data_IF_227196421165
#
_entry.id   IF_227196421165
#
_cell.length_a   1.000
_cell.length_b   1.000
_cell.length_c   1.000
_cell.angle_alpha   90.00
_cell.angle_beta   90.00
_cell.angle_gamma   90.00
#
_symmetry.space_group_name_H-M   'P 1'
#
loop_
_entity.id
_entity.type
_entity.pdbx_description
1 polymer ?
#
# COMPACT_ATOMS: atom_id res chain seq x y z
N UNK A 1 15.38 34.45 22.37
CA UNK A 1 15.16 32.72 21.81
C UNK A 1 15.96 31.76 22.90
N UNK A 2 15.05 31.26 23.72
CA UNK A 2 15.45 30.68 25.13
C UNK A 2 16.85 29.53 24.27
N UNK A 3 17.72 29.41 25.31
CA UNK A 3 19.32 28.39 25.26
C UNK A 3 18.26 26.91 25.04
N UNK A 4 17.50 26.46 25.88
CA UNK A 4 17.08 25.58 25.44
C UNK A 4 16.25 25.03 23.88
N UNK A 5 15.82 26.17 23.51
CA UNK A 5 15.23 26.19 21.96
C UNK A 5 16.26 26.07 20.85
N UNK A 6 17.73 26.97 21.32
CA UNK A 6 18.46 26.89 20.17
C UNK A 6 19.14 25.57 20.60
N UNK A 7 19.18 24.39 21.28
CA UNK A 7 20.00 23.22 21.15
C UNK A 7 18.74 22.58 20.23
N UNK A 8 17.33 22.70 20.14
CA UNK A 8 16.61 21.73 19.98
C UNK A 8 16.44 22.02 18.30
N UNK A 9 16.62 23.43 18.19
CA UNK A 9 17.16 23.69 16.54
C UNK A 9 18.50 23.19 16.25
N UNK A 10 19.81 22.86 16.80
CA UNK A 10 20.78 22.41 16.60
C UNK A 10 20.52 21.06 16.43
N UNK A 11 19.32 20.28 17.10
CA UNK A 11 19.37 18.80 17.10
C UNK A 11 18.62 18.44 15.69
N UNK A 12 17.74 18.96 15.50
CA UNK A 12 16.95 18.99 14.01
C UNK A 12 18.19 19.19 12.61
N UNK A 13 18.81 20.38 12.31
CA UNK A 13 20.01 20.57 11.99
C UNK A 13 20.63 19.27 11.58
N UNK A 14 21.49 18.65 12.74
CA UNK A 14 22.19 17.69 12.52
C UNK A 14 21.28 16.36 12.37
N UNK A 15 20.32 16.11 12.28
CA UNK A 15 19.40 15.26 11.99
C UNK A 15 18.74 15.52 10.38
N UNK A 16 18.78 16.62 9.86
CA UNK A 16 18.90 16.90 8.21
C UNK A 16 19.71 16.75 7.49
N UNK A 17 21.14 17.03 8.51
CA UNK A 17 22.39 16.45 7.54
C UNK A 17 22.56 14.82 7.42
N UNK A 18 22.13 13.89 7.72
CA UNK A 18 22.25 12.67 7.78
C UNK A 18 21.14 12.21 6.60
N UNK A 19 20.31 13.07 5.75
CA UNK A 19 19.42 12.66 4.67
C UNK A 19 19.64 13.15 3.32
N UNK A 20 21.29 13.77 3.93
CA UNK A 20 21.67 14.41 2.38
C UNK A 20 23.13 13.55 1.74
N UNK A 21 22.53 12.11 1.73
CA UNK A 21 23.27 11.08 1.34
C UNK A 21 22.77 11.01 -0.45
N UNK A 22 23.75 11.34 -1.43
CA UNK A 22 23.50 11.13 -3.06
C UNK A 22 23.26 10.07 -3.64
N UNK A 23 22.44 9.80 -4.30
CA UNK A 23 22.22 10.14 -5.64
C UNK A 23 23.55 9.92 -6.68
N UNK A 24 23.32 8.30 -6.69
CA UNK A 24 23.61 7.33 -7.81
C UNK A 24 23.24 6.43 -7.86
N UNK A 25 22.42 4.98 -6.99
CA UNK A 25 21.88 3.94 -7.80
C UNK A 25 22.80 3.72 -8.91
N UNK A 26 24.01 2.76 -8.94
CA UNK A 26 24.68 1.87 -9.91
C UNK A 26 23.54 0.56 -9.94
N UNK A 27 22.98 1.10 -11.64
CA UNK A 27 22.22 0.23 -12.25
C UNK A 27 21.10 -0.86 -11.88
N UNK A 28 20.09 -0.46 -12.39
CA UNK A 28 18.87 -1.46 -12.08
C UNK A 28 17.83 -0.95 -11.10
N UNK A 29 17.88 -0.33 -9.50
CA UNK A 29 17.20 0.01 -9.11
C UNK A 29 16.62 1.20 -8.41
N UNK A 30 15.10 1.02 -8.67
CA UNK A 30 14.49 1.79 -8.47
C UNK A 30 13.87 1.98 -7.11
N UNK A 31 13.48 3.40 -6.71
CA UNK A 31 12.69 3.44 -5.36
C UNK A 31 11.43 4.49 -5.81
N UNK A 32 10.19 3.81 -5.72
CA UNK A 32 9.11 4.92 -5.74
C UNK A 32 8.08 4.73 -4.66
N UNK A 33 7.36 5.72 -4.57
CA UNK A 33 6.32 6.13 -3.54
C UNK A 33 4.91 6.61 -4.28
N UNK A 34 3.90 6.11 -4.29
CA UNK A 34 2.47 6.39 -5.04
C UNK A 34 1.57 6.39 -3.56
N UNK A 35 0.99 7.18 -4.42
CA UNK A 35 -0.95 7.62 -3.15
C UNK A 35 -1.32 7.03 -3.84
N UNK A 36 -2.43 6.70 -3.16
CA UNK A 36 -3.46 5.19 -3.06
C UNK A 36 -4.93 6.36 -2.83
N UNK A 37 -5.92 6.52 -3.71
CA UNK A 37 -7.27 6.78 -3.84
C UNK A 37 -8.14 5.58 -4.19
N UNK A 38 -9.08 5.38 -3.84
CA UNK A 38 -10.10 5.01 -4.61
C UNK A 38 -11.39 4.52 -3.94
N UNK A 39 -12.28 3.53 -4.19
CA UNK A 39 -13.38 3.32 -3.46
C UNK A 39 -13.38 1.80 -3.09
N UNK A 40 -13.91 1.46 -1.94
CA UNK A 40 -14.29 -0.16 -1.69
C UNK A 40 -15.60 -0.23 -2.81
N UNK A 41 -15.74 -1.40 -3.33
CA UNK A 41 -16.85 -2.15 -3.84
C UNK A 41 -18.00 -2.44 -3.15
N UNK A 42 -19.04 -1.81 -2.35
CA UNK A 42 -19.87 -2.40 -1.81
C UNK A 42 -20.86 -3.48 -2.35
N UNK A 43 -20.48 -4.67 -2.92
CA UNK A 43 -21.19 -5.69 -3.00
C UNK A 43 -22.24 -6.33 -1.87
N UNK A 44 -22.16 -6.00 -1.17
CA UNK A 44 -23.89 -6.09 -0.28
C UNK A 44 -24.07 -4.98 0.81
N UNK A 45 -25.51 -4.81 1.14
CA UNK A 45 -26.15 -4.28 1.46
C UNK A 45 -25.45 -3.45 3.04
N UNK A 46 -24.64 -4.52 3.33
CA UNK A 46 -24.22 -4.81 4.97
C UNK A 46 -23.11 -3.18 4.41
N UNK A 47 -21.95 -3.66 3.78
CA UNK A 47 -20.84 -2.45 2.95
C UNK A 47 -21.64 -1.19 2.91
N UNK A 48 -22.41 -1.13 2.32
CA UNK A 48 -22.96 -0.08 1.86
C UNK A 48 -23.40 0.92 3.22
N UNK A 49 -23.66 0.21 4.50
CA UNK A 49 -24.04 1.18 5.33
C UNK A 49 -22.55 1.52 6.32
N UNK A 50 -21.57 0.60 5.60
CA UNK A 50 -19.94 0.63 6.64
C UNK A 50 -19.15 1.35 5.84
N UNK A 51 -19.09 1.58 4.35
CA UNK A 51 -18.28 2.41 3.84
C UNK A 51 -18.81 3.75 3.47
N UNK A 52 -18.38 4.40 4.11
CA UNK A 52 -18.80 6.08 4.03
C UNK A 52 -17.92 7.14 3.35
N UNK A 53 -16.40 6.78 3.02
CA UNK A 53 -15.49 7.73 2.33
C UNK A 53 -14.45 7.02 1.69
N UNK A 54 -13.84 7.89 0.26
CA UNK A 54 -12.95 6.81 -0.13
C UNK A 54 -11.62 6.55 0.67
N UNK A 55 -11.63 5.05 -0.08
CA UNK A 55 -10.19 4.41 0.63
C UNK A 55 -9.16 5.37 0.04
N UNK A 56 -7.75 5.53 0.93
CA UNK A 56 -6.61 6.19 0.81
C UNK A 56 -5.66 5.15 1.53
N UNK A 57 -4.54 5.67 0.42
CA UNK A 57 -3.15 4.93 1.16
C UNK A 57 -2.05 5.42 0.66
N UNK A 58 -0.69 4.91 1.19
CA UNK A 58 0.46 5.51 0.62
C UNK A 58 1.16 4.37 0.20
N UNK A 59 2.11 4.07 -0.44
CA UNK A 59 2.72 2.63 -1.09
C UNK A 59 4.27 3.07 -1.50
N UNK A 60 4.94 1.87 -0.63
CA UNK A 60 6.39 2.55 -1.38
C UNK A 60 7.16 1.05 -1.69
N UNK A 61 7.56 1.58 -2.90
CA UNK A 61 8.37 0.12 -3.65
C UNK A 61 9.60 0.70 -4.40
N UNK A 62 10.64 -1.24 -3.93
CA UNK A 62 11.74 -1.29 -4.63
C UNK A 62 11.74 -1.96 -5.36
N UNK A 63 12.69 -1.63 -6.53
CA UNK A 63 12.24 -2.12 -8.31
C UNK A 63 13.51 -2.14 -8.70
N UNK A 64 13.71 -3.59 -9.05
CA UNK A 64 14.32 -4.24 -10.08
C UNK A 64 14.74 -4.38 -11.81
N UNK A 65 15.28 -3.74 -12.27
CA UNK A 65 14.79 -3.74 -13.83
C UNK A 65 15.77 -5.10 -14.30
N UNK A 66 15.04 -5.85 -15.21
CA UNK A 66 15.66 -7.39 -15.55
C UNK A 66 16.63 -6.92 -16.76
N UNK A 67 17.68 -7.25 -16.86
CA UNK A 67 19.08 -7.18 -17.65
C UNK A 67 19.18 -8.04 -18.76
N UNK A 68 18.11 -9.19 -18.83
CA UNK A 68 18.02 -9.94 -20.02
C UNK A 68 18.89 -11.22 -19.79
N UNK A 69 19.45 -11.81 -18.34
CA UNK A 69 20.39 -12.75 -18.32
C UNK A 69 18.88 -14.25 -18.62
N UNK A 70 18.03 -13.95 -18.41
CA UNK A 70 17.26 -15.32 -18.09
C UNK A 70 16.48 -15.22 -19.58
N UNK A 71 16.00 -16.35 -20.45
CA UNK A 71 15.03 -16.16 -21.32
C UNK A 71 14.06 -15.38 -21.28
N UNK A 72 13.24 -15.67 -20.36
CA UNK A 72 11.54 -14.76 -20.00
C UNK A 72 12.13 -13.39 -19.74
N UNK A 73 13.36 -12.80 -19.41
CA UNK A 73 13.15 -11.56 -19.17
C UNK A 73 13.11 -10.95 -20.86
N UNK A 74 13.40 -11.35 -22.03
CA UNK A 74 13.50 -11.02 -23.41
C UNK A 74 12.01 -11.69 -23.61
N UNK A 75 11.54 -12.35 -23.48
CA UNK A 75 9.95 -12.55 -24.31
C UNK A 75 9.72 -11.79 -23.63
N UNK A 76 9.40 -11.56 -21.99
CA UNK A 76 8.32 -10.47 -21.14
C UNK A 76 9.15 -9.03 -21.74
N UNK A 77 9.88 -8.97 -22.77
CA UNK A 77 10.34 -7.02 -22.87
C UNK A 77 10.90 -6.40 -21.71
N UNK A 78 11.73 -7.28 -21.31
CA UNK A 78 12.57 -6.73 -19.95
C UNK A 78 11.96 -5.83 -18.94
N UNK A 79 10.83 -7.19 -18.18
CA UNK A 79 10.02 -6.80 -17.34
C UNK A 79 10.85 -6.36 -16.00
N UNK A 80 10.46 -5.22 -14.61
CA UNK A 80 10.87 -5.04 -13.60
C UNK A 80 9.88 -6.41 -12.64
N UNK A 81 11.10 -6.08 -12.09
CA UNK A 81 10.56 -6.82 -10.59
C UNK A 81 10.99 -6.32 -9.35
N UNK A 82 9.91 -6.40 -8.47
CA UNK A 82 9.99 -5.51 -7.27
C UNK A 82 9.07 -5.96 -6.17
N UNK A 83 9.30 -5.36 -4.51
CA UNK A 83 8.75 -5.39 -3.64
C UNK A 83 8.28 -4.44 -3.05
N UNK A 84 6.88 -4.09 -2.94
CA UNK A 84 5.87 -3.17 -2.02
C UNK A 84 5.62 -3.58 -1.17
N UNK A 85 5.49 -2.05 -0.73
CA UNK A 85 4.44 -2.42 0.76
C UNK A 85 3.79 -1.36 0.81
N UNK A 86 2.38 -1.41 1.22
CA UNK A 86 0.96 -0.84 1.25
C UNK A 86 0.68 -0.50 2.19
N UNK A 87 0.38 1.03 2.66
CA UNK A 87 -0.84 1.21 3.61
C UNK A 87 -1.92 1.87 3.08
N UNK A 88 -3.31 1.03 4.05
CA UNK A 88 -4.56 1.58 3.35
C UNK A 88 -5.28 2.22 4.84
N UNK A 89 -6.20 3.11 4.67
CA UNK A 89 -6.74 3.21 5.33
C UNK A 89 -8.72 3.16 4.72
N UNK A 90 -8.86 2.13 5.41
CA UNK A 90 -10.51 1.87 4.93
C UNK A 90 -11.70 3.36 5.25
N UNK A 91 -11.30 4.01 5.82
CA UNK A 91 -12.17 5.62 6.09
C UNK A 91 -12.73 5.50 6.99
N UNK A 92 -13.17 4.28 7.76
CA UNK A 92 -14.00 4.24 9.17
C UNK A 92 -12.95 3.19 9.75
N UNK A 93 -12.29 4.08 11.11
CA UNK A 93 -11.10 3.53 11.28
C UNK A 93 -11.57 2.37 13.21
N UNK A 94 -13.07 2.84 13.31
CA UNK A 94 -13.91 2.04 14.47
C UNK A 94 -13.98 0.44 13.60
N UNK A 95 -14.43 0.71 12.15
CA UNK A 95 -15.18 -0.64 12.40
C UNK A 95 -14.01 -1.79 11.67
N UNK A 96 -13.70 -1.04 10.36
CA UNK A 96 -13.32 -1.52 9.26
C UNK A 96 -11.40 -1.29 9.68
N UNK A 97 -11.19 -0.36 9.95
CA UNK A 97 -9.41 0.10 10.65
C UNK A 97 -9.08 -0.01 9.59
N UNK A 98 -7.30 -0.04 9.69
CA UNK A 98 -6.46 0.13 8.77
C UNK A 98 -5.32 -1.46 7.86
N UNK A 99 -4.79 -1.41 7.43
CA UNK A 99 -4.66 -3.03 6.31
C UNK A 99 -3.33 -1.87 6.19
N UNK A 100 -1.71 -2.72 6.37
CA UNK A 100 -0.30 -2.83 6.18
C UNK A 100 -0.04 -4.11 5.00
N UNK A 101 -0.35 -4.34 3.63
CA UNK A 101 0.36 -5.22 2.45
C UNK A 101 1.87 -5.03 2.69
N UNK A 102 2.45 -6.24 2.48
CA UNK A 102 3.53 -6.46 1.79
C UNK A 102 3.56 -7.49 0.86
N UNK A 103 4.09 -7.10 -0.77
CA UNK A 103 3.92 -7.97 -1.69
C UNK A 103 4.95 -8.10 -3.03
N UNK A 104 5.22 -8.97 -3.08
CA UNK A 104 6.32 -9.08 -4.19
C UNK A 104 5.45 -8.63 -5.53
N UNK A 105 5.69 -7.70 -6.70
CA UNK A 105 5.05 -7.35 -8.06
C UNK A 105 6.17 -7.85 -9.24
N UNK A 106 5.43 -7.63 -10.30
CA UNK A 106 5.95 -8.22 -11.78
C UNK A 106 5.34 -6.90 -12.40
N UNK A 107 6.24 -5.89 -13.10
CA UNK A 107 5.60 -4.50 -13.89
C UNK A 107 6.24 -5.34 -15.36
N UNK A 108 4.86 -5.73 -15.82
CA UNK A 108 5.51 -5.52 -17.38
C UNK A 108 5.40 -4.49 -18.42
N UNK A 109 5.95 -3.70 -19.57
CA UNK A 109 5.73 -2.58 -20.25
C UNK A 109 5.19 -3.17 -21.31
N UNK A 110 4.30 -2.41 -21.37
CA UNK A 110 2.82 -2.95 -22.69
C UNK A 110 3.57 -1.78 -24.05
N UNK A 111 3.60 -0.97 -23.82
CA UNK A 111 4.01 0.14 -24.98
C UNK A 111 5.37 1.07 -24.23
N UNK A 112 6.03 1.10 -25.25
CA UNK A 112 7.47 2.17 -25.06
C UNK A 112 7.59 2.53 -26.16
N UNK A 113 6.97 4.10 -26.37
CA UNK A 113 7.39 5.20 -26.76
C UNK A 113 8.39 6.47 -26.47
N UNK A 114 8.85 7.02 -26.90
CA UNK A 114 10.02 8.25 -26.92
C UNK A 114 9.33 8.57 -25.44
N UNK A 115 8.23 9.17 -25.60
CA UNK A 115 7.75 10.08 -24.10
C UNK A 115 6.46 9.41 -23.59
N UNK A 116 6.19 7.85 -24.28
CA UNK A 116 4.58 7.34 -23.07
C UNK A 116 5.34 5.96 -22.86
N UNK A 117 5.00 5.92 -21.88
CA UNK A 117 5.70 4.34 -21.14
C UNK A 117 4.18 3.76 -20.25
N UNK A 118 4.01 2.93 -20.57
CA UNK A 118 2.43 2.60 -20.85
C UNK A 118 2.97 0.64 -20.22
N UNK A 119 2.73 0.62 -18.96
CA UNK A 119 3.58 -0.70 -17.90
C UNK A 119 2.38 -1.18 -17.37
N UNK A 120 2.43 -2.88 -17.25
CA UNK A 120 0.79 -3.11 -16.17
C UNK A 120 2.01 -4.25 -14.89
N UNK A 121 1.49 -3.55 -14.16
CA UNK A 121 1.53 -3.87 -12.88
C UNK A 121 1.03 -4.85 -11.89
N UNK A 122 1.31 -5.94 -11.61
CA UNK A 122 0.48 -7.24 -10.78
C UNK A 122 1.78 -7.59 -9.79
N UNK A 123 0.50 -7.39 -9.00
CA UNK A 123 1.31 -8.42 -7.64
C UNK A 123 0.65 -9.57 -6.74
N UNK A 124 0.96 -9.98 -5.42
CA UNK A 124 0.39 -11.21 -4.93
C UNK A 124 1.09 -11.44 -3.51
N UNK A 125 0.27 -11.02 -2.50
CA UNK A 125 1.13 -10.97 -1.27
C UNK A 125 0.29 -11.16 -0.16
N UNK A 126 0.67 -10.64 0.89
CA UNK A 126 0.15 -10.80 2.22
C UNK A 126 -0.42 -9.45 2.77
N UNK A 127 -1.40 -9.21 3.50
CA UNK A 127 -1.79 -8.03 4.63
C UNK A 127 -2.44 -8.40 5.76
N UNK A 128 -1.98 -7.66 6.73
CA UNK A 128 -2.17 -6.94 8.07
C UNK A 128 -3.55 -6.33 8.02
N UNK A 129 -4.68 -6.82 8.68
CA UNK A 129 -5.63 -5.67 9.00
C UNK A 129 -6.04 -5.49 10.28
N UNK A 130 -6.15 -4.41 11.27
CA UNK A 130 -6.16 -4.43 12.66
C UNK A 130 -7.24 -4.69 12.85
N UNK A 131 -8.57 -4.59 12.13
CA UNK A 131 -10.14 -4.67 12.52
C UNK A 131 -10.40 -6.27 11.57
N UNK A 132 -11.20 -6.96 12.52
CA UNK A 132 -11.56 -8.10 12.39
C UNK A 132 -13.33 -8.51 12.29
N UNK A 133 -13.87 -9.18 12.07
CA UNK A 133 -15.15 -9.66 12.89
C UNK A 133 -14.83 -9.49 14.33
N UNK A 134 -14.80 -10.27 15.31
CA UNK A 134 -14.26 -10.65 16.37
C UNK A 134 -14.13 -9.38 17.02
N UNK A 135 -12.65 -8.34 16.30
CA UNK A 135 -13.13 -7.21 17.30
C UNK A 135 -13.34 -6.14 17.12
N UNK A 136 -14.09 -6.12 15.94
CA UNK A 136 -15.02 -4.72 15.64
C UNK A 136 -16.44 -5.36 15.16
N UNK A 137 -16.83 -6.23 16.48
CA UNK A 137 -18.82 -6.78 16.72
C UNK A 137 -19.16 -5.92 17.34
N UNK A 138 -20.43 -5.28 17.31
CA UNK A 138 -21.25 -4.86 18.42
C UNK A 138 -22.63 -5.90 18.87
N UNK A 139 -22.75 -6.18 19.98
CA UNK A 139 -23.87 -6.72 20.27
C UNK A 139 -24.93 -6.34 21.30
N UNK A 140 -26.16 -6.52 20.22
CA UNK A 140 -27.33 -6.35 21.35
C UNK A 140 -27.34 -6.64 22.43
N UNK A 141 -28.18 -6.15 23.37
CA UNK A 141 -28.28 -7.08 24.91
C UNK A 141 -29.15 -8.17 24.83
N UNK A 142 -29.79 -9.04 23.84
CA UNK A 142 -30.00 -9.97 24.08
C UNK A 142 -29.31 -10.86 23.15
N UNK A 143 -28.25 -10.53 22.92
CA UNK A 143 -27.17 -11.36 22.28
C UNK A 143 -26.84 -11.67 20.58
N UNK A 144 -27.78 -10.81 19.84
CA UNK A 144 -27.89 -11.04 18.96
C UNK A 144 -26.91 -9.70 17.76
N UNK A 145 -26.26 -9.71 16.58
CA UNK A 145 -25.26 -9.21 16.18
C UNK A 145 -25.75 -7.32 15.37
N UNK A 146 -25.41 -6.53 15.94
CA UNK A 146 -26.00 -5.20 15.52
C UNK A 146 -24.95 -4.92 14.29
N UNK A 147 -25.99 -5.45 12.94
CA UNK A 147 -25.07 -5.38 11.74
C UNK A 147 -24.67 -4.22 11.14
N UNK A 148 -25.59 -3.24 11.61
CA UNK A 148 -24.37 -1.87 11.07
C UNK A 148 -23.68 -1.55 11.29
N UNK A 149 -23.00 -2.12 12.37
CA UNK A 149 -21.91 -1.51 12.88
C UNK A 149 -20.59 -2.76 12.82
N UNK A 150 -21.05 -3.94 12.79
CA UNK A 150 -20.12 -4.81 13.07
C UNK A 150 -19.27 -5.65 11.58
N UNK A 151 -17.99 -5.70 11.51
CA UNK A 151 -17.17 -5.54 10.51
C UNK A 151 -17.31 -7.57 10.53
N UNK A 152 -18.31 -7.35 8.97
CA UNK A 152 -19.03 -8.61 8.48
C UNK A 152 -17.55 -8.90 7.59
N UNK A 153 -17.03 -8.02 6.99
CA UNK A 153 -16.16 -8.20 5.69
C UNK A 153 -15.00 -8.71 5.62
N UNK A 154 -14.71 -8.83 6.90
CA UNK A 154 -12.97 -9.35 7.44
C UNK A 154 -12.70 -10.31 8.47
N UNK A 155 -12.72 -11.42 8.36
CA UNK A 155 -12.38 -12.63 9.35
C UNK A 155 -10.98 -13.13 10.24
N UNK A 156 -10.17 -12.55 9.04
CA UNK A 156 -9.22 -12.91 9.57
C UNK A 156 -8.10 -11.31 9.90
N UNK A 157 -6.70 -11.81 10.95
CA UNK A 157 -6.30 -10.57 10.92
C UNK A 157 -5.14 -10.35 9.63
N UNK A 158 -4.89 -11.74 9.19
CA UNK A 158 -3.70 -12.01 8.02
C UNK A 158 -4.58 -12.09 6.96
N UNK A 159 -4.47 -11.86 5.84
CA UNK A 159 -5.38 -11.84 4.65
C UNK A 159 -4.61 -11.85 3.04
N UNK A 160 -4.93 -12.49 2.02
CA UNK A 160 -4.15 -12.39 0.59
C UNK A 160 -4.12 -11.18 0.02
N UNK A 161 -3.54 -10.37 -0.22
CA UNK A 161 -3.42 -9.03 -0.91
C UNK A 161 -3.05 -9.62 -2.21
N UNK A 162 -4.28 -8.44 -3.23
CA UNK A 162 -3.68 -8.86 -4.85
C UNK A 162 -4.06 -7.38 -5.43
N UNK A 163 -3.17 -7.47 -6.26
CA UNK A 163 -2.90 -6.16 -6.77
C UNK A 163 -2.57 -6.03 -8.15
N UNK A 164 -3.42 -5.13 -8.95
CA UNK A 164 -3.28 -4.88 -10.53
C UNK A 164 -3.58 -3.70 -10.82
N UNK A 165 -2.32 -3.11 -11.44
CA UNK A 165 -2.21 -1.42 -12.02
C UNK A 165 -1.95 -1.35 -13.13
N UNK A 166 -1.72 -0.19 -13.63
CA UNK A 166 -1.80 0.33 -14.95
C UNK A 166 -0.84 1.51 -14.92
N UNK A 167 0.20 1.64 -15.14
CA UNK A 167 1.71 3.05 -14.95
C UNK A 167 1.48 3.31 -15.92
#
# INVERSE_FOLDING_TARGET
MDRNQKNLLLLFLFFSSYFFGTAQISKNYSLSGDYIYGEILKHNKHLKNLVKGPLRGGELSIEWQTTGEKPWHQYLNFPSIGISTAFLDFCHPDTLGYAVAIYPYLKLPILRYQHFNMAFKAGAGLSYVTKTFDNATAYHPDGSVYLNKSNAAIGSHVNVYLTANLN
#
